data_IF_624573972784
#
_entry.id   IF_624573972784
#
_cell.length_a   1.000
_cell.length_b   1.000
_cell.length_c   1.000
_cell.angle_alpha   90.00
_cell.angle_beta   90.00
_cell.angle_gamma   90.00
#
_symmetry.space_group_name_H-M   'P 1'
#
loop_
_entity.id
_entity.type
_entity.pdbx_description
1 polymer ?
#
# COMPACT_ATOMS: atom_id res chain seq x y z
N UNK A 1 -26.76 18.16 -8.06
CA UNK A 1 -26.05 19.37 -9.25
C UNK A 1 -25.25 17.51 -9.88
N UNK A 2 -25.15 17.59 -11.56
CA UNK A 2 -25.13 16.55 -12.46
C UNK A 2 -23.65 16.62 -12.38
N UNK A 3 -22.81 15.79 -12.51
CA UNK A 3 -21.68 15.44 -12.50
C UNK A 3 -21.19 14.43 -13.69
N UNK A 4 -20.29 14.22 -14.48
CA UNK A 4 -20.36 13.40 -15.81
C UNK A 4 -19.76 12.09 -15.26
N UNK A 5 -18.45 12.56 -14.13
CA UNK A 5 -17.75 11.07 -13.58
C UNK A 5 -18.26 11.73 -11.94
N UNK A 6 -18.73 10.61 -11.49
CA UNK A 6 -17.97 9.80 -9.86
C UNK A 6 -17.11 9.06 -10.02
N UNK A 7 -16.31 9.45 -9.01
CA UNK A 7 -15.35 8.38 -8.47
C UNK A 7 -15.32 8.20 -6.91
N UNK A 8 -15.57 6.66 -6.51
CA UNK A 8 -15.68 6.93 -5.28
C UNK A 8 -14.25 5.86 -4.87
N UNK A 9 -14.24 6.82 -3.96
CA UNK A 9 -12.85 6.21 -3.00
C UNK A 9 -11.40 7.74 -3.84
N UNK A 10 -11.19 8.65 -2.67
CA UNK A 10 -9.92 9.22 -2.84
C UNK A 10 -8.56 8.50 -2.28
N UNK A 11 -8.30 7.47 -2.90
CA UNK A 11 -6.92 6.73 -3.06
C UNK A 11 -6.50 6.78 -3.95
N UNK A 12 -5.00 6.09 -4.23
CA UNK A 12 -3.98 6.25 -5.26
C UNK A 12 -4.54 6.38 -6.53
N UNK A 13 -5.71 5.63 -6.91
CA UNK A 13 -6.39 5.33 -8.73
C UNK A 13 -6.98 6.71 -8.08
N UNK A 14 -7.99 6.97 -7.76
CA UNK A 14 -9.42 7.88 -7.27
C UNK A 14 -8.49 9.24 -7.47
N UNK A 15 -7.67 9.82 -6.74
CA UNK A 15 -6.59 11.03 -7.15
C UNK A 15 -6.26 11.06 -8.69
N UNK A 16 -5.95 10.57 -8.96
CA UNK A 16 -4.95 10.19 -10.57
C UNK A 16 -6.50 10.07 -11.25
N UNK A 17 -7.85 9.71 -11.37
CA UNK A 17 -8.24 9.53 -12.33
C UNK A 17 -9.05 11.05 -11.78
N UNK A 18 -9.51 11.46 -11.05
CA UNK A 18 -10.17 12.95 -10.68
C UNK A 18 -9.10 13.87 -11.53
N UNK A 19 -8.06 13.96 -11.34
CA UNK A 19 -6.69 14.54 -11.84
C UNK A 19 -6.76 14.48 -13.36
N UNK A 20 -6.67 13.48 -13.98
CA UNK A 20 -6.97 13.14 -15.49
C UNK A 20 -8.38 13.51 -16.08
N UNK A 21 -9.67 12.57 -15.69
CA UNK A 21 -10.79 13.47 -16.47
C UNK A 21 -10.98 14.68 -15.77
N UNK A 22 -10.69 15.31 -15.09
CA UNK A 22 -11.18 16.89 -14.91
C UNK A 22 -9.71 17.94 -15.61
N UNK A 23 -9.16 17.15 -16.37
CA UNK A 23 -8.34 18.35 -17.33
C UNK A 23 -8.79 18.85 -18.35
N UNK A 24 -10.03 17.94 -19.45
CA UNK A 24 -10.80 18.76 -20.02
C UNK A 24 -11.58 19.66 -18.77
N UNK A 25 -11.91 20.94 -19.19
CA UNK A 25 -12.79 21.88 -18.53
C UNK A 25 -14.27 21.69 -18.49
N UNK A 26 -14.49 21.40 -19.90
CA UNK A 26 -15.87 21.15 -20.11
C UNK A 26 -16.32 19.19 -18.95
N UNK A 27 -15.52 18.60 -18.93
CA UNK A 27 -16.39 17.60 -17.91
C UNK A 27 -16.29 18.17 -16.54
N UNK A 28 -17.26 17.64 -15.88
CA UNK A 28 -17.05 17.90 -14.61
C UNK A 28 -17.44 16.43 -13.89
N UNK A 29 -16.11 16.57 -13.04
CA UNK A 29 -15.61 15.08 -12.06
C UNK A 29 -15.98 15.82 -10.68
N UNK A 30 -16.45 14.59 -9.56
CA UNK A 30 -16.68 14.80 -8.34
C UNK A 30 -16.05 13.49 -7.56
N UNK A 31 -15.08 13.75 -6.96
CA UNK A 31 -14.19 12.56 -6.27
C UNK A 31 -14.73 12.57 -4.82
N UNK A 32 -14.87 11.57 -4.42
CA UNK A 32 -15.86 10.99 -3.00
C UNK A 32 -14.67 10.30 -2.26
N UNK A 33 -14.49 10.81 -1.08
CA UNK A 33 -13.53 10.26 0.02
C UNK A 33 -14.10 9.80 1.53
N UNK A 34 -14.43 9.09 1.87
CA UNK A 34 -15.17 8.16 3.19
C UNK A 34 -14.46 8.82 4.53
N UNK A 35 -12.63 9.21 4.23
CA UNK A 35 -12.01 9.67 5.06
C UNK A 35 -11.90 11.38 5.00
N UNK A 36 -11.34 12.05 6.16
CA UNK A 36 -10.79 13.09 5.78
C UNK A 36 -9.95 13.61 5.02
N UNK A 37 -9.66 15.13 5.49
CA UNK A 37 -8.54 15.74 4.76
C UNK A 37 -6.88 15.08 5.64
N UNK A 38 -6.02 14.78 4.54
CA UNK A 38 -4.41 14.73 5.59
C UNK A 38 -3.97 16.11 6.16
N UNK A 39 -4.90 16.97 6.48
CA UNK A 39 -4.09 17.95 7.20
C UNK A 39 -3.27 18.38 8.46
N UNK A 40 -3.26 16.81 9.21
CA UNK A 40 -2.38 16.45 10.30
C UNK A 40 -1.04 16.07 9.63
N UNK A 41 -0.05 16.81 9.96
CA UNK A 41 1.38 16.88 9.15
C UNK A 41 1.91 16.12 9.99
N UNK A 42 1.36 14.68 10.64
CA UNK A 42 2.55 13.08 10.58
C UNK A 42 1.96 12.68 9.46
N UNK A 43 0.79 13.13 8.34
CA UNK A 43 0.70 12.65 6.82
C UNK A 43 1.62 12.71 5.86
N UNK A 44 2.55 13.67 6.08
CA UNK A 44 3.60 14.40 5.57
C UNK A 44 4.65 14.13 6.07
N UNK A 45 5.43 13.84 6.84
CA UNK A 45 6.03 13.08 7.97
C UNK A 45 6.58 11.86 7.27
N UNK A 46 8.04 11.35 6.88
CA UNK A 46 7.76 10.22 6.46
C UNK A 46 8.03 9.54 8.11
N UNK A 47 8.34 9.41 8.77
CA UNK A 47 8.27 8.61 10.21
C UNK A 47 6.98 8.52 11.01
N UNK A 48 6.07 9.57 10.46
CA UNK A 48 4.45 9.14 10.73
C UNK A 48 4.23 8.05 10.76
N UNK A 49 4.63 7.23 9.42
CA UNK A 49 3.83 6.04 9.33
C UNK A 49 4.10 5.19 10.35
N UNK A 50 4.49 5.36 11.19
CA UNK A 50 4.63 4.26 12.88
C UNK A 50 3.46 4.87 13.67
N UNK A 51 2.67 5.85 13.98
CA UNK A 51 1.80 6.36 13.84
C UNK A 51 0.74 5.74 13.42
N UNK A 52 0.80 5.92 11.97
CA UNK A 52 -0.28 5.33 11.04
C UNK A 52 -0.71 3.92 11.10
N UNK A 53 0.25 2.69 10.97
CA UNK A 53 -0.55 1.33 11.37
C UNK A 53 -0.71 1.29 12.95
N UNK A 54 -0.66 2.29 13.75
CA UNK A 54 -1.44 1.88 14.91
C UNK A 54 -2.75 2.45 15.63
N UNK A 55 -3.31 2.84 13.93
CA UNK A 55 -4.80 2.50 13.31
C UNK A 55 -5.12 4.13 13.48
N UNK A 56 -4.24 5.14 13.27
CA UNK A 56 -4.23 6.79 13.03
C UNK A 56 -4.95 7.06 11.04
N UNK A 57 -6.14 7.27 10.79
CA UNK A 57 -6.92 7.52 10.00
C UNK A 57 -7.14 6.28 9.05
N UNK A 58 -6.94 4.80 9.91
CA UNK A 58 -7.75 3.32 9.37
C UNK A 58 -9.51 3.32 9.60
N UNK A 59 -9.77 2.32 8.91
CA UNK A 59 -11.03 2.06 8.79
C UNK A 59 -11.62 1.31 10.24
N UNK A 60 -9.86 0.53 11.09
CA UNK A 60 -9.61 -0.50 11.83
C UNK A 60 -10.70 -1.56 11.75
N UNK A 61 -10.48 -2.40 10.54
CA UNK A 61 -10.70 -3.50 10.33
C UNK A 61 -9.84 -4.82 10.47
N UNK A 62 -10.61 -5.84 10.53
CA UNK A 62 -9.62 -6.79 10.69
C UNK A 62 -10.17 -7.83 10.19
N UNK A 63 -9.61 -8.81 9.98
CA UNK A 63 -9.80 -10.12 9.58
C UNK A 63 -10.61 -11.05 10.64
N UNK A 64 -11.34 -11.92 10.02
CA UNK A 64 -11.98 -12.96 10.22
C UNK A 64 -10.57 -14.33 10.66
N UNK A 65 -11.24 -14.66 11.85
CA UNK A 65 -10.14 -15.87 12.58
C UNK A 65 -9.54 -16.48 11.59
N UNK A 66 -7.91 -16.69 11.40
CA UNK A 66 -7.03 -17.46 10.41
C UNK A 66 -6.84 -18.94 10.63
N UNK A 67 -7.96 -19.79 9.93
CA UNK A 67 -7.38 -21.10 10.32
C UNK A 67 -6.06 -21.84 10.16
N UNK A 68 -5.35 -21.33 9.21
CA UNK A 68 -3.89 -21.84 9.29
C UNK A 68 -3.21 -21.40 9.75
N UNK A 69 -3.10 -20.11 10.65
CA UNK A 69 -2.72 -19.01 11.70
C UNK A 69 -3.32 -19.11 13.15
N UNK A 70 -3.53 -20.40 13.66
CA UNK A 70 -4.06 -20.93 14.85
C UNK A 70 -5.00 -20.00 15.47
N UNK A 71 -6.19 -19.56 14.40
CA UNK A 71 -7.59 -18.58 14.39
C UNK A 71 -6.77 -17.00 15.15
N UNK A 72 -5.53 -17.25 14.15
CA UNK A 72 -5.27 -15.44 15.00
C UNK A 72 -6.17 -14.75 14.12
N UNK A 73 -6.80 -13.58 14.47
CA UNK A 73 -7.04 -11.91 14.17
C UNK A 73 -6.23 -11.54 13.76
N UNK A 74 -6.09 -10.96 12.20
CA UNK A 74 -5.00 -9.81 12.27
C UNK A 74 -5.80 -8.61 11.63
N UNK A 75 -5.09 -7.46 12.52
CA UNK A 75 -5.53 -6.20 12.05
C UNK A 75 -5.04 -5.46 10.58
N UNK A 76 -5.97 -5.23 9.61
CA UNK A 76 -5.75 -5.24 8.38
C UNK A 76 -6.13 -3.42 7.94
N UNK A 77 -4.99 -2.97 8.03
CA UNK A 77 -4.87 -1.23 8.08
C UNK A 77 -4.87 -1.02 6.60
N UNK A 78 -6.35 -0.38 6.58
CA UNK A 78 -6.81 0.08 5.52
C UNK A 78 -7.36 1.52 6.17
N UNK A 79 -6.65 2.72 5.10
CA UNK A 79 -6.58 3.98 5.43
C UNK A 79 -8.07 4.51 4.78
N UNK A 80 -8.61 5.35 5.77
CA UNK A 80 -9.86 6.43 5.77
C UNK A 80 -9.62 8.05 5.69
N UNK A 81 -9.04 8.23 4.96
CA UNK A 81 -8.22 9.64 4.28
C UNK A 81 -8.22 10.03 3.12
N UNK A 82 -7.92 11.15 2.35
CA UNK A 82 -7.30 11.59 1.42
C UNK A 82 -6.45 10.99 1.07
N UNK A 83 -6.05 10.72 -0.40
CA UNK A 83 -4.65 9.98 -0.57
C UNK A 83 -4.44 8.60 -0.53
N UNK A 84 -5.40 8.13 0.18
CA UNK A 84 -5.70 6.74 0.90
C UNK A 84 -4.26 5.80 1.47
N UNK A 85 -4.22 4.58 0.97
CA UNK A 85 -2.91 4.01 1.55
C UNK A 85 -1.41 5.15 1.21
N UNK A 86 -0.81 5.56 0.18
CA UNK A 86 0.19 6.26 -0.23
C UNK A 86 -0.33 7.72 1.22
N UNK A 87 -1.50 8.02 1.39
CA UNK A 87 -1.29 8.93 2.70
C UNK A 87 -0.21 8.71 4.01
N UNK A 88 -0.87 6.89 4.80
CA UNK A 88 -0.24 5.97 5.69
C UNK A 88 0.81 5.14 5.31
N UNK A 89 0.97 4.71 4.13
CA UNK A 89 2.15 3.72 3.75
C UNK A 89 3.60 4.28 4.20
N UNK A 90 4.62 3.25 4.07
CA UNK A 90 5.89 3.14 4.19
C UNK A 90 7.03 3.89 3.36
N UNK A 91 6.24 3.97 1.77
CA UNK A 91 6.97 5.16 1.06
C UNK A 91 7.57 4.48 0.11
N UNK A 92 7.93 2.76 0.80
CA UNK A 92 8.70 2.24 -0.31
C UNK A 92 8.04 2.38 -1.73
N UNK A 93 8.99 2.44 -2.70
CA UNK A 93 8.35 2.80 -4.02
C UNK A 93 9.52 1.54 -4.70
N UNK A 94 8.51 0.37 -5.09
CA UNK A 94 8.73 -0.47 -5.96
C UNK A 94 7.99 -0.59 -6.81
N UNK A 95 7.93 -1.30 -7.99
CA UNK A 95 7.25 -1.46 -9.09
C UNK A 95 7.12 -3.07 -8.94
N UNK A 96 6.19 -4.12 -9.42
CA UNK A 96 6.10 -5.18 -9.84
C UNK A 96 7.32 -5.74 -10.71
N UNK A 97 7.61 -7.28 -11.11
CA UNK A 97 8.83 -7.54 -11.66
C UNK A 97 7.98 -7.35 -13.00
N UNK A 98 8.92 -7.51 -14.04
CA UNK A 98 8.51 -7.30 -15.60
C UNK A 98 7.74 -8.69 -16.35
N UNK A 99 8.23 -10.00 -15.01
CA UNK A 99 7.56 -11.04 -15.30
C UNK A 99 5.85 -11.61 -15.10
N UNK A 100 5.51 -10.42 -13.73
CA UNK A 100 4.15 -10.46 -13.40
C UNK A 100 3.19 -9.88 -14.41
N UNK A 101 3.71 -9.16 -14.39
CA UNK A 101 2.87 -7.83 -15.96
C UNK A 101 2.96 -9.00 -17.06
N UNK A 102 3.62 -9.61 -17.70
CA UNK A 102 4.00 -10.33 -18.64
C UNK A 102 2.97 -11.43 -18.63
N UNK A 103 2.85 -12.19 -17.37
CA UNK A 103 2.08 -13.15 -16.41
C UNK A 103 0.16 -12.87 -16.72
N UNK A 104 -0.14 -11.34 -16.06
CA UNK A 104 -0.95 -11.03 -16.60
C UNK A 104 -1.76 -10.95 -18.16
N UNK A 105 -0.72 -10.88 -18.58
CA UNK A 105 -1.01 -10.54 -20.01
C UNK A 105 -1.39 -11.67 -20.42
N UNK A 106 -0.59 -12.50 -20.71
CA UNK A 106 -0.30 -13.99 -21.38
C UNK A 106 -1.21 -14.78 -20.65
N UNK A 107 -1.27 -15.59 -19.07
CA UNK A 107 -1.63 -16.41 -18.94
C UNK A 107 -3.05 -16.15 -18.27
N UNK A 108 -3.20 -14.79 -17.90
CA UNK A 108 -4.47 -14.42 -16.99
C UNK A 108 -5.29 -13.49 -17.67
N UNK A 109 -5.16 -13.53 -19.55
CA UNK A 109 -5.96 -12.79 -20.56
C UNK A 109 -6.25 -10.95 -20.44
N UNK A 110 -5.16 -10.48 -19.62
CA UNK A 110 -5.08 -9.29 -19.48
C UNK A 110 -4.63 -8.66 -20.55
N UNK A 111 -4.92 -8.89 -21.73
CA UNK A 111 -4.20 -8.08 -23.23
C UNK A 111 -4.20 -6.33 -22.95
N UNK A 112 -2.67 -6.26 -23.07
CA UNK A 112 -2.14 -4.67 -22.74
C UNK A 112 -1.70 -4.45 -21.84
N UNK A 113 -1.57 -5.26 -20.78
CA UNK A 113 -1.13 -5.04 -18.84
C UNK A 113 0.25 -5.88 -19.28
N UNK A 114 1.28 -6.25 -20.07
CA UNK A 114 2.91 -6.47 -20.01
C UNK A 114 3.34 -5.33 -19.80
N UNK A 115 4.65 -5.34 -19.37
CA UNK A 115 5.31 -4.76 -18.51
C UNK A 115 6.01 -3.63 -19.61
N UNK A 116 5.83 -4.11 -20.94
CA UNK A 116 6.28 -3.12 -21.99
C UNK A 116 4.93 -1.88 -22.29
N UNK A 117 3.80 -2.07 -22.24
CA UNK A 117 2.51 -1.41 -21.83
C UNK A 117 2.61 -0.10 -20.77
N UNK A 118 2.74 -1.38 -19.48
CA UNK A 118 2.67 -0.36 -18.65
C UNK A 118 3.53 0.28 -17.84
N UNK A 119 4.79 0.23 -18.26
CA UNK A 119 6.48 0.92 -18.04
C UNK A 119 6.14 2.84 -18.09
N UNK A 120 5.59 2.75 -19.81
CA UNK A 120 4.98 4.40 -19.99
C UNK A 120 4.59 5.51 -19.43
N UNK A 121 3.22 4.67 -18.78
CA UNK A 121 2.69 4.91 -17.12
C UNK A 121 3.39 5.25 -15.86
N UNK A 122 4.24 4.25 -15.77
CA UNK A 122 5.23 4.59 -14.42
C UNK A 122 6.09 5.36 -14.57
N UNK A 123 6.86 5.58 -15.84
CA UNK A 123 7.61 6.64 -16.24
C UNK A 123 6.69 8.25 -15.79
N UNK A 124 5.62 7.95 -16.82
CA UNK A 124 4.69 9.27 -16.61
C UNK A 124 4.31 10.03 -15.38
N UNK A 125 4.51 8.68 -14.14
CA UNK A 125 3.86 9.19 -13.11
C UNK A 125 5.15 9.53 -12.24
N UNK A 126 6.18 9.24 -12.39
CA UNK A 126 7.48 9.33 -12.02
C UNK A 126 8.14 10.70 -11.92
N UNK A 127 8.65 11.06 -10.82
CA UNK A 127 9.59 12.50 -10.84
C UNK A 127 10.74 11.90 -9.63
N UNK A 128 11.53 10.98 -10.57
CA UNK A 128 12.86 10.56 -9.93
C UNK A 128 13.97 11.30 -9.87
N UNK A 129 14.59 11.48 -8.59
CA UNK A 129 15.35 12.51 -7.99
C UNK A 129 16.72 11.87 -8.58
N UNK A 130 16.65 10.44 -9.23
CA UNK A 130 18.36 9.88 -9.05
C UNK A 130 18.56 8.86 -10.20
N UNK A 131 17.12 8.43 -11.08
CA UNK A 131 17.23 8.19 -11.83
C UNK A 131 16.62 8.70 -13.54
N UNK A 132 17.17 8.72 -14.94
CA UNK A 132 16.38 9.01 -15.77
C UNK A 132 16.97 8.07 -17.15
N UNK A 133 16.38 7.20 -17.45
CA UNK A 133 17.07 5.97 -18.19
C UNK A 133 15.87 5.10 -18.77
N UNK A 134 16.18 4.31 -19.04
CA UNK A 134 15.15 3.63 -20.49
C UNK A 134 14.05 2.94 -19.13
N UNK A 135 14.08 2.78 -17.72
CA UNK A 135 13.10 2.64 -16.87
C UNK A 135 12.57 4.00 -16.42
N UNK A 136 13.32 4.73 -16.07
CA UNK A 136 12.94 5.98 -15.04
C UNK A 136 12.46 7.23 -15.75
N UNK A 137 11.93 7.85 -15.20
CA UNK A 137 11.47 9.36 -15.97
C UNK A 137 12.23 10.33 -14.49
N UNK A 138 11.74 11.91 -15.31
CA UNK A 138 11.68 13.02 -13.91
C UNK A 138 10.50 13.76 -15.10
N UNK A 139 9.88 15.00 -13.90
CA UNK A 139 8.70 15.63 -14.34
C UNK A 139 7.20 15.17 -13.82
N UNK A 140 7.67 13.94 -13.41
CA UNK A 140 5.77 13.51 -13.22
C UNK A 140 5.82 14.01 -12.13
N UNK A 141 4.04 13.54 -11.88
CA UNK A 141 3.81 14.05 -10.33
C UNK A 141 4.01 13.62 -9.01
N UNK A 142 4.65 12.61 -9.23
CA UNK A 142 4.92 11.57 -7.89
C UNK A 142 6.42 11.92 -7.70
N UNK A 143 6.92 12.44 -6.43
CA UNK A 143 7.93 12.40 -6.24
C UNK A 143 8.91 11.25 -5.82
N UNK A 144 9.99 10.72 -6.26
CA UNK A 144 10.93 9.85 -6.17
C UNK A 144 12.32 10.38 -5.45
N UNK A 145 12.10 9.57 -4.51
CA UNK A 145 13.98 9.73 -3.94
C UNK A 145 14.76 8.53 -3.28
N UNK A 146 15.77 8.83 -3.00
CA UNK A 146 16.42 7.89 -2.08
C UNK A 146 16.57 8.19 -0.96
N UNK A 147 16.63 7.43 0.05
CA UNK A 147 16.78 7.67 1.44
C UNK A 147 17.92 9.15 1.81
N UNK A 148 17.30 9.96 2.46
CA UNK A 148 18.47 11.02 2.81
C UNK A 148 19.73 10.93 4.09
N UNK A 149 19.60 10.51 4.80
CA UNK A 149 20.61 10.31 5.58
C UNK A 149 20.63 8.71 6.50
N UNK A 150 20.49 7.25 5.52
CA UNK A 150 20.32 6.35 6.03
C UNK A 150 21.07 5.65 7.28
N UNK A 151 20.93 5.21 8.32
CA UNK A 151 21.76 4.97 9.54
C UNK A 151 23.31 3.60 8.95
N UNK A 152 24.13 3.72 9.61
CA UNK A 152 24.86 2.93 9.49
C UNK A 152 24.92 1.73 9.23
N UNK A 153 23.80 0.97 10.02
CA UNK A 153 23.47 -0.45 9.99
C UNK A 153 22.55 -0.95 8.71
N UNK A 154 21.82 0.20 7.79
CA UNK A 154 21.78 -0.22 6.64
C UNK A 154 22.74 -0.16 6.00
N UNK A 155 23.96 0.07 5.86
CA UNK A 155 24.92 -0.52 4.77
C UNK A 155 25.42 -1.81 5.44
N UNK A 156 25.61 -1.93 6.88
CA UNK A 156 25.92 -3.26 7.38
C UNK A 156 25.01 -4.79 6.89
N UNK A 157 23.63 -4.15 6.73
CA UNK A 157 22.98 -5.20 6.26
C UNK A 157 23.02 -5.44 4.73
N UNK A 158 23.39 -4.49 4.32
CA UNK A 158 23.26 -4.62 2.54
C UNK A 158 24.99 -5.94 2.45
N UNK A 159 25.84 -5.50 2.93
CA UNK A 159 26.95 -6.24 3.63
C UNK A 159 27.08 -7.55 4.06
N UNK A 160 25.57 -7.57 4.69
CA UNK A 160 25.34 -9.07 5.23
C UNK A 160 24.66 -9.97 4.19
N UNK A 161 23.89 -9.04 3.82
CA UNK A 161 23.27 -9.92 2.21
C UNK A 161 24.57 -10.32 1.00
N UNK A 162 25.78 -9.32 0.90
CA UNK A 162 26.61 -9.70 0.02
C UNK A 162 27.35 -10.98 0.83
N UNK A 163 28.14 -11.02 1.61
CA UNK A 163 28.21 -12.27 2.64
C UNK A 163 27.53 -13.53 2.16
N UNK A 164 26.34 -13.10 2.24
CA UNK A 164 25.32 -14.64 2.27
C UNK A 164 25.29 -15.06 0.78
N UNK A 165 25.84 -14.05 -0.95
CA UNK A 165 25.73 -14.55 -2.05
C UNK A 165 24.76 -13.72 -2.56
N UNK A 166 23.90 -12.68 -1.94
CA UNK A 166 22.93 -12.11 -2.61
C UNK A 166 23.85 -10.61 -2.87
N UNK A 167 23.57 -10.58 -4.33
CA UNK A 167 24.31 -9.38 -5.38
C UNK A 167 23.79 -8.15 -4.72
N UNK A 168 24.60 -6.67 -4.56
CA UNK A 168 24.19 -5.25 -4.33
C UNK A 168 23.44 -5.15 -5.72
N UNK A 169 21.98 -4.31 -5.49
CA UNK A 169 21.07 -4.09 -6.66
C UNK A 169 21.01 -2.81 -6.09
N UNK A 170 21.64 -1.33 -6.77
CA UNK A 170 21.13 0.31 -7.04
C UNK A 170 19.97 0.48 -7.30
N UNK A 171 19.25 -0.62 -8.01
CA UNK A 171 17.60 0.35 -8.36
C UNK A 171 16.85 -1.25 -7.93
N UNK A 172 16.02 -1.70 -7.70
CA UNK A 172 14.85 -2.25 -7.90
C UNK A 172 13.74 -2.43 -8.95
N UNK A 173 14.11 -1.00 -9.43
CA UNK A 173 12.70 -0.82 -10.29
C UNK A 173 13.46 -0.82 -11.58
N UNK A 174 14.96 -0.81 -12.11
CA UNK A 174 15.59 -1.07 -13.40
C UNK A 174 15.42 -2.41 -14.12
N UNK A 175 16.44 -2.75 -14.61
CA UNK A 175 16.16 -4.33 -15.38
C UNK A 175 16.26 -5.28 -14.67
N UNK A 176 16.85 -5.81 -13.54
CA UNK A 176 17.31 -6.53 -12.36
C UNK A 176 16.71 -6.12 -11.12
N UNK A 177 15.85 -6.97 -10.74
CA UNK A 177 15.25 -6.30 -8.79
C UNK A 177 15.78 -7.12 -8.10
N UNK A 178 16.44 -8.13 -8.54
CA UNK A 178 17.12 -9.52 -7.83
C UNK A 178 18.38 -9.01 -6.84
N UNK A 179 18.37 -9.19 -5.35
CA UNK A 179 19.49 -8.71 -4.50
C UNK A 179 18.80 -7.48 -3.65
N UNK A 180 20.06 -7.17 -2.66
CA UNK A 180 19.93 -5.84 -1.63
C UNK A 180 20.10 -4.93 -1.54
N UNK A 181 19.68 -3.56 -1.11
CA UNK A 181 20.16 -2.37 -1.44
C UNK A 181 18.83 -1.21 -0.43
N UNK A 182 19.18 -0.45 -1.06
CA UNK A 182 18.45 0.93 -0.58
C UNK A 182 16.62 0.98 -1.79
N UNK A 183 15.88 1.52 -0.46
CA UNK A 183 14.99 1.37 -1.41
C UNK A 183 14.23 3.05 -1.95
N UNK A 184 14.24 3.08 -3.32
CA UNK A 184 13.97 4.31 -3.62
C UNK A 184 12.44 4.67 -2.65
N UNK A 185 11.92 6.07 -2.23
CA UNK A 185 10.70 6.32 -1.40
C UNK A 185 10.32 7.48 -2.22
N UNK A 186 8.58 7.10 -2.23
CA UNK A 186 7.69 8.35 -2.76
C UNK A 186 7.72 9.49 -1.73
N UNK A 187 8.89 10.27 -2.04
CA UNK A 187 9.14 11.20 -1.47
C UNK A 187 9.94 12.26 -2.14
N UNK A 188 9.27 13.68 -2.05
CA UNK A 188 9.50 15.05 -2.65
C UNK A 188 9.81 16.35 -1.71
N UNK A 189 11.40 16.52 -1.61
CA UNK A 189 12.12 17.58 -0.72
C UNK A 189 11.92 16.71 0.53
N UNK A 190 12.23 15.28 0.84
CA UNK A 190 12.01 15.18 2.77
C UNK A 190 10.34 14.51 2.90
N UNK A 191 10.14 14.94 2.43
CA UNK A 191 7.92 15.27 2.60
C UNK A 191 7.65 13.51 1.89
N UNK A 192 6.77 13.00 2.66
CA UNK A 192 5.55 11.98 1.56
C UNK A 192 5.29 12.94 0.31
N UNK A 193 5.19 11.91 -0.56
CA UNK A 193 4.52 12.64 -1.62
C UNK A 193 2.96 11.38 -2.37
N UNK A 194 2.17 11.91 -1.37
CA UNK A 194 1.35 10.84 -1.28
C UNK A 194 0.34 11.22 -2.90
N UNK A 195 -0.37 10.86 -3.10
CA UNK A 195 -1.78 10.81 -4.00
C UNK A 195 -2.17 11.98 -4.15
N UNK A 196 -2.94 12.32 -3.06
CA UNK A 196 -3.40 13.58 -2.52
C UNK A 196 -2.23 14.88 -2.42
N UNK A 197 -1.04 14.77 -2.53
CA UNK A 197 -0.07 15.86 -3.10
C UNK A 197 0.32 15.84 -4.40
N UNK A 198 0.81 14.59 -4.89
CA UNK A 198 1.03 14.53 -6.18
C UNK A 198 -0.29 15.22 -7.54
N UNK A 199 -1.26 14.66 -7.03
CA UNK A 199 -2.24 14.84 -7.96
C UNK A 199 -3.51 15.59 -7.61
N UNK A 200 -3.67 15.96 -6.40
CA UNK A 200 -5.04 16.55 -6.35
C UNK A 200 -4.43 18.29 -6.25
N UNK A 201 -3.44 18.47 -5.17
CA UNK A 201 -2.86 19.65 -4.59
C UNK A 201 -2.03 20.83 -5.45
N UNK A 202 -1.93 19.97 -6.63
CA UNK A 202 -2.13 20.86 -8.43
C UNK A 202 -2.89 21.37 -8.93
N UNK A 203 -3.61 21.17 -8.38
CA UNK A 203 -5.26 21.14 -9.47
C UNK A 203 -6.68 21.93 -8.39
N UNK A 204 -6.02 22.40 -7.13
CA UNK A 204 -7.54 22.64 -6.50
C UNK A 204 -8.60 23.76 -6.94
N UNK A 205 -7.67 24.50 -7.97
CA UNK A 205 -8.38 25.79 -8.33
C UNK A 205 -9.27 25.00 -9.57
N UNK A 206 -9.44 23.77 -9.96
CA UNK A 206 -10.26 23.68 -11.33
C UNK A 206 -11.42 23.70 -10.92
N UNK A 207 -12.22 24.55 -11.61
CA UNK A 207 -13.59 25.10 -11.38
C UNK A 207 -14.46 23.45 -11.35
N UNK A 208 -14.19 22.64 -12.56
CA UNK A 208 -15.01 21.60 -13.07
C UNK A 208 -14.28 19.96 -11.98
N UNK A 209 -13.87 20.15 -11.15
CA UNK A 209 -13.35 19.18 -9.85
C UNK A 209 -13.70 19.66 -8.99
N UNK A 210 -14.83 18.52 -8.52
CA UNK A 210 -15.10 18.89 -6.77
C UNK A 210 -14.54 17.78 -6.11
N UNK A 211 -13.96 18.02 -4.80
CA UNK A 211 -13.55 16.60 -3.99
C UNK A 211 -14.58 16.83 -2.47
N UNK A 212 -15.11 15.80 -2.72
CA UNK A 212 -15.78 15.50 -0.89
C UNK A 212 -15.40 14.95 -0.13
N UNK A 213 -14.78 14.98 1.10
CA UNK A 213 -14.34 14.66 1.87
C UNK A 213 -15.47 14.10 2.87
N UNK A 214 -15.23 12.97 3.84
CA UNK A 214 -16.54 12.65 5.14
C UNK A 214 -17.49 12.25 4.18
N UNK A 215 -17.59 11.93 3.58
CA UNK A 215 -19.01 11.47 2.37
C UNK A 215 -18.42 10.00 1.51
N UNK A 216 -19.04 9.08 2.49
CA UNK A 216 -18.93 7.65 2.43
C UNK A 216 -20.33 7.57 1.66
N UNK A 217 -19.96 6.34 0.70
CA UNK A 217 -21.07 6.23 -0.23
C UNK A 217 -21.77 4.87 0.17
N UNK A 218 -22.75 4.67 0.34
CA UNK A 218 -24.18 3.87 0.76
C UNK A 218 -23.57 2.91 -0.27
N UNK A 219 -24.19 2.80 -1.29
CA UNK A 219 -24.88 2.37 -2.46
C UNK A 219 -24.54 3.03 -4.19
N UNK A 220 -24.42 1.90 -4.83
CA UNK A 220 -24.42 2.18 -6.38
C UNK A 220 -25.73 2.72 -6.79
N UNK A 221 -26.60 3.22 -7.08
CA UNK A 221 -27.86 3.70 -7.56
C UNK A 221 -28.08 2.12 -9.02
N UNK A 222 -28.88 1.80 -9.14
CA UNK A 222 -28.77 1.12 -10.40
C UNK A 222 -30.80 1.73 -11.12
N UNK A 223 -31.02 1.82 -12.19
CA UNK A 223 -32.18 1.82 -12.64
C UNK A 223 -31.73 0.56 -13.71
N UNK A 224 -32.56 -0.65 -13.21
CA UNK A 224 -32.16 -1.86 -14.13
C UNK A 224 -30.83 -2.44 -13.97
N UNK A 225 -30.04 -2.20 -15.28
CA UNK A 225 -28.95 -2.42 -15.67
C UNK A 225 -28.07 -1.12 -15.58
N UNK A 226 -28.90 -0.03 -15.98
CA UNK A 226 -28.07 1.20 -15.91
C UNK A 226 -27.38 1.75 -14.90
N UNK A 227 -26.46 2.37 -14.46
CA UNK A 227 -25.77 2.84 -13.26
C UNK A 227 -26.16 4.57 -13.56
N UNK A 228 -27.07 5.03 -12.49
CA UNK A 228 -27.42 6.04 -12.64
C UNK A 228 -26.72 6.82 -11.71
N UNK A 229 -25.71 7.01 -10.61
CA UNK A 229 -25.55 7.87 -9.79
C UNK A 229 -24.62 6.55 -8.40
N UNK A 230 -24.82 7.63 -7.02
CA UNK A 230 -24.73 6.83 -6.11
C UNK A 230 -25.51 7.55 -5.21
N UNK A 231 -25.75 7.20 -3.69
CA UNK A 231 -26.39 7.41 -2.69
C UNK A 231 -25.39 6.88 -1.60
N UNK A 232 -25.08 8.27 -0.63
CA UNK A 232 -24.33 8.58 0.34
C UNK A 232 -24.64 8.19 1.41
N UNK A 233 -24.34 7.24 2.63
CA UNK A 233 -24.48 7.64 4.08
C UNK A 233 -25.84 8.46 4.44
N UNK A 234 -25.59 9.59 4.22
CA UNK A 234 -26.71 10.71 5.05
C UNK A 234 -28.04 10.75 4.21
N UNK A 235 -28.24 9.49 2.99
CA UNK A 235 -29.12 9.56 2.34
C UNK A 235 -28.73 10.69 0.70
N UNK A 236 -27.86 11.43 0.90
CA UNK A 236 -28.02 12.19 -0.02
C UNK A 236 -27.81 11.59 -1.35
N UNK A 237 -28.22 11.46 -2.67
CA UNK A 237 -28.27 11.38 -3.78
C UNK A 237 -27.92 11.84 -4.90
N UNK A 238 -26.85 11.61 -5.74
CA UNK A 238 -26.06 12.33 -6.69
C UNK A 238 -26.20 11.14 -8.05
N UNK A 239 -26.54 12.14 -8.86
CA UNK A 239 -26.28 11.27 -10.19
C UNK A 239 -25.16 11.30 -11.35
N UNK A 240 -24.76 10.97 -11.77
CA UNK A 240 -23.52 10.56 -13.00
C UNK A 240 -24.46 10.81 -14.54
N UNK A 241 -24.21 11.35 -15.18
CA UNK A 241 -24.20 11.61 -16.56
C UNK A 241 -23.72 10.47 -17.30
N UNK A 242 -22.43 10.34 -17.52
CA UNK A 242 -21.19 9.11 -17.75
C UNK A 242 -21.26 8.05 -17.35
N UNK A 243 -20.73 8.17 -16.10
CA UNK A 243 -19.87 7.17 -15.53
C UNK A 243 -20.13 7.11 -14.03
N UNK A 244 -19.95 6.10 -13.09
CA UNK A 244 -19.15 5.84 -11.49
C UNK A 244 -17.81 5.20 -11.54
N UNK A 245 -17.18 5.62 -11.12
CA UNK A 245 -15.60 4.58 -11.20
C UNK A 245 -15.44 4.27 -9.43
N UNK A 246 -15.52 3.02 -9.40
CA UNK A 246 -15.77 2.39 -8.00
C UNK A 246 -13.62 2.47 -7.73
N UNK A 247 -12.75 3.09 -7.47
CA UNK A 247 -11.67 3.17 -6.62
C UNK A 247 -11.51 3.15 -5.30
N UNK A 248 -12.62 2.79 -4.50
CA UNK A 248 -12.33 2.46 -2.92
C UNK A 248 -11.44 1.32 -1.93
N UNK A 249 -10.25 0.58 -3.31
CA UNK A 249 -9.82 -0.17 -3.04
C UNK A 249 -10.04 -1.47 -2.51
N UNK A 250 -8.98 -2.44 -2.41
CA UNK A 250 -9.22 -4.00 -2.84
C UNK A 250 -10.54 -4.71 -1.63
N UNK A 251 -10.72 -3.76 -0.61
CA UNK A 251 -11.72 -4.43 0.45
C UNK A 251 -12.85 -3.38 0.26
N UNK A 252 -12.63 -2.02 0.18
CA UNK A 252 -13.81 -1.29 -0.38
C UNK A 252 -14.75 -1.43 -1.18
N UNK A 253 -13.91 -1.54 -2.45
CA UNK A 253 -14.62 -1.64 -3.78
C UNK A 253 -15.37 -2.77 -3.52
N UNK A 254 -15.03 -4.16 -3.43
CA UNK A 254 -15.90 -5.56 -3.07
C UNK A 254 -17.64 -5.08 -2.39
N UNK A 255 -16.92 -4.66 -1.30
CA UNK A 255 -18.34 -3.96 0.14
C UNK A 255 -18.73 -3.72 -0.91
N UNK A 256 -18.67 -2.44 -1.54
CA UNK A 256 -19.53 -1.32 -2.13
C UNK A 256 -20.34 -2.08 -3.09
N UNK A 257 -19.87 -2.91 -4.23
CA UNK A 257 -20.16 -3.66 -4.98
C UNK A 257 -21.45 -4.73 -4.54
N UNK A 258 -21.34 -5.19 -3.76
CA UNK A 258 -21.98 -6.25 -2.44
C UNK A 258 -23.11 -5.73 -1.88
N UNK A 259 -23.01 -4.26 -1.21
CA UNK A 259 -24.02 -3.87 -0.72
C UNK A 259 -24.66 -2.88 -1.80
N UNK A 260 -24.57 -2.77 -3.11
CA UNK A 260 -25.53 -2.40 -3.86
C UNK A 260 -26.06 -3.25 -4.94
N UNK A 261 -26.10 -4.53 -4.52
CA UNK A 261 -26.67 -5.79 -4.82
C UNK A 261 -26.02 -6.67 -6.20
N UNK A 262 -24.81 -5.82 -5.94
CA UNK A 262 -23.78 -6.76 -7.36
C UNK A 262 -22.76 -7.33 -6.79
N UNK A 263 -22.80 -8.49 -7.22
CA UNK A 263 -22.07 -9.91 -6.42
C UNK A 263 -22.80 -11.62 -6.32
N UNK A 264 -21.85 -12.44 -5.80
CA UNK A 264 -22.77 -14.00 -5.65
C UNK A 264 -24.63 -13.38 -5.43
N UNK A 265 -25.38 -13.95 -5.77
CA UNK A 265 -26.83 -14.22 -5.40
C UNK A 265 -27.01 -14.96 -4.29
N UNK A 266 -26.31 -16.23 -3.56
CA UNK A 266 -26.60 -16.59 -2.81
C UNK A 266 -25.71 -15.60 -1.63
N UNK A 267 -24.56 -15.33 -1.40
CA UNK A 267 -24.25 -14.54 -0.62
C UNK A 267 -24.87 -13.27 -0.10
N UNK A 268 -25.52 -12.49 -1.43
CA UNK A 268 -26.78 -11.50 -0.81
C UNK A 268 -27.64 -11.78 -0.16
N UNK A 269 -28.25 -12.85 -0.93
CA UNK A 269 -29.48 -13.20 -0.37
C UNK A 269 -29.43 -13.30 1.39
N UNK A 270 -28.12 -13.94 1.42
CA UNK A 270 -27.77 -14.49 2.98
C UNK A 270 -27.66 -13.38 3.66
N UNK A 271 -26.72 -11.91 3.36
CA UNK A 271 -26.61 -11.03 3.98
C UNK A 271 -27.78 -10.30 4.21
N UNK A 272 -29.02 -10.29 3.25
CA UNK A 272 -30.63 -9.54 3.33
C UNK A 272 -29.73 -8.35 2.33
N UNK A 273 -29.26 -8.48 1.46
CA UNK A 273 -29.21 -7.63 0.33
C UNK A 273 -30.08 -8.19 -0.61
N UNK A 274 -30.95 -7.43 -1.50
CA UNK A 274 -31.80 -7.48 -2.44
C UNK A 274 -30.82 -7.39 -3.69
N UNK A 275 -30.77 -9.12 -4.64
CA UNK A 275 -29.60 -9.16 -5.99
C UNK A 275 -29.98 -8.03 -7.02
N UNK A 276 -29.71 -7.24 -7.69
CA UNK A 276 -29.35 -6.42 -8.91
C UNK A 276 -28.73 -6.99 -9.64
N UNK A 277 -27.73 -7.65 -9.74
CA UNK A 277 -27.06 -8.69 -10.63
C UNK A 277 -25.96 -9.46 -10.29
N UNK A 278 -26.58 -10.78 -10.64
CA UNK A 278 -25.40 -11.67 -9.89
C UNK A 278 -24.26 -11.43 -10.86
N UNK A 279 -23.09 -11.80 -9.94
CA UNK A 279 -21.65 -11.52 -9.96
C UNK A 279 -20.88 -12.07 -9.44
N UNK A 280 -20.59 -13.70 -9.71
CA UNK A 280 -19.91 -14.21 -8.91
C UNK A 280 -18.53 -14.21 -8.49
N UNK A 281 -18.18 -13.46 -9.11
CA UNK A 281 -16.83 -13.25 -8.74
C UNK A 281 -16.27 -11.67 -7.82
N UNK A 282 -17.38 -11.24 -7.88
CA UNK A 282 -16.98 -10.23 -6.40
C UNK A 282 -16.76 -10.56 -5.24
N UNK A 283 -16.07 -9.89 -4.65
CA UNK A 283 -14.77 -10.35 -3.55
C UNK A 283 -14.58 -11.63 -3.39
N UNK A 284 -14.51 -12.12 -4.15
CA UNK A 284 -13.44 -13.44 -4.47
C UNK A 284 -11.98 -13.27 -5.01
N UNK A 285 -10.88 -14.64 -5.15
CA UNK A 285 -9.65 -14.20 -4.90
C UNK A 285 -8.87 -13.25 -4.74
N UNK A 286 -9.51 -12.99 -3.33
CA UNK A 286 -8.21 -12.20 -2.62
C UNK A 286 -7.11 -12.74 -2.30
N UNK A 287 -5.69 -11.86 -3.03
CA UNK A 287 -4.50 -12.08 -2.47
C UNK A 287 -3.58 -10.98 -1.75
N UNK A 288 -3.13 -11.51 -0.68
CA UNK A 288 -2.01 -10.51 0.38
C UNK A 288 -1.08 -11.39 0.52
N UNK A 289 -0.08 -10.58 0.83
CA UNK A 289 1.57 -10.97 1.56
C UNK A 289 1.83 -10.88 2.68
N UNK A 290 1.71 -12.21 3.51
CA UNK A 290 1.84 -12.27 4.84
C UNK A 290 3.63 -11.99 5.27
N UNK A 291 3.56 -11.47 6.46
CA UNK A 291 5.04 -11.16 6.51
C UNK A 291 5.46 -12.02 7.62
N UNK A 292 6.21 -12.57 7.54
CA UNK A 292 7.52 -12.98 8.97
C UNK A 292 8.12 -11.73 8.98
N UNK A 293 8.53 -12.50 10.70
CA UNK A 293 9.42 -11.39 11.21
C UNK A 293 10.68 -11.87 11.98
N UNK A 294 11.92 -11.41 11.59
CA UNK A 294 13.56 -11.67 12.48
C UNK A 294 13.63 -10.21 13.13
N UNK A 295 13.10 -10.22 14.71
CA UNK A 295 13.44 -9.20 15.61
C UNK A 295 14.78 -9.38 16.22
N UNK A 296 16.13 -8.77 15.91
CA UNK A 296 17.27 -9.08 16.70
C UNK A 296 17.63 -7.63 17.84
N UNK A 297 17.61 -7.58 19.01
CA UNK A 297 18.12 -6.56 19.81
C UNK A 297 19.56 -6.20 19.11
N UNK A 298 19.75 -4.59 19.46
CA UNK A 298 21.12 -4.39 18.97
C UNK A 298 22.13 -3.93 20.30
N UNK A 299 23.25 -3.89 20.06
CA UNK A 299 24.09 -3.73 21.13
C UNK A 299 24.17 -2.21 21.51
N UNK A 300 24.10 -1.10 20.75
CA UNK A 300 23.72 -0.08 20.99
C UNK A 300 23.02 0.85 20.59
N UNK A 301 22.68 2.15 20.56
CA UNK A 301 21.33 3.32 19.88
C UNK A 301 21.83 3.13 18.39
N UNK A 302 21.78 2.21 17.69
CA UNK A 302 22.09 1.77 16.16
C UNK A 302 20.46 2.17 15.24
N UNK A 303 19.43 2.39 15.81
CA UNK A 303 18.07 2.33 15.40
C UNK A 303 17.23 3.83 15.49
N UNK A 304 15.91 3.88 15.26
CA UNK A 304 15.22 5.17 15.83
C UNK A 304 14.43 5.00 17.13
N UNK A 305 14.52 3.55 17.52
CA UNK A 305 14.03 3.16 18.88
C UNK A 305 14.36 4.27 20.03
N UNK A 306 15.46 4.91 20.31
CA UNK A 306 15.84 5.96 21.42
C UNK A 306 15.30 7.29 20.98
N UNK A 307 14.52 7.43 19.81
CA UNK A 307 13.89 9.10 19.34
C UNK A 307 12.69 8.68 19.90
N UNK A 308 12.18 7.68 20.63
CA UNK A 308 10.54 7.34 21.19
C UNK A 308 10.93 8.32 22.62
N UNK A 309 11.92 8.62 23.12
CA UNK A 309 12.14 9.46 24.13
C UNK A 309 11.74 10.57 24.43
N UNK A 310 10.81 11.20 25.06
CA UNK A 310 9.71 12.63 24.71
C UNK A 310 10.60 13.75 24.32
N UNK A 311 12.27 14.11 24.81
CA UNK A 311 12.92 15.10 24.63
C UNK A 311 13.29 15.02 23.74
N UNK A 312 13.62 13.98 22.93
CA UNK A 312 14.44 13.40 21.53
C UNK A 312 13.57 13.45 20.18
N UNK A 313 12.09 12.71 20.50
CA UNK A 313 10.63 12.90 19.86
C UNK A 313 10.52 14.88 19.36
N UNK A 314 10.59 15.82 20.38
CA UNK A 314 10.85 16.83 20.49
C UNK A 314 11.37 17.49 19.48
N UNK A 315 12.98 17.28 20.25
CA UNK A 315 14.49 17.83 19.08
C UNK A 315 14.07 17.28 17.73
N UNK A 316 13.69 16.19 17.34
CA UNK A 316 14.17 15.62 16.02
C UNK A 316 12.70 16.08 15.44
N UNK A 317 11.72 16.58 15.81
CA UNK A 317 10.45 17.14 15.33
C UNK A 317 10.82 18.33 14.86
N UNK A 318 11.40 19.33 15.78
CA UNK A 318 11.73 20.75 15.81
C UNK A 318 12.82 20.62 14.20
N UNK A 319 14.15 19.78 14.60
CA UNK A 319 14.79 19.17 13.04
C UNK A 319 13.90 19.41 12.23
N UNK A 320 13.26 18.60 12.00
CA UNK A 320 12.68 18.24 10.50
C UNK A 320 11.72 19.54 10.27
N UNK A 321 11.04 20.03 10.94
CA UNK A 321 10.12 21.31 10.74
C UNK A 321 11.11 22.26 10.02
N UNK A 322 12.23 22.85 11.00
CA UNK A 322 13.04 23.99 10.08
C UNK A 322 14.42 23.59 9.32
N UNK A 323 14.69 22.55 9.37
CA UNK A 323 15.71 21.93 8.69
C UNK A 323 15.16 20.68 7.22
N UNK A 324 14.12 19.84 7.73
CA UNK A 324 13.85 18.52 7.14
C UNK A 324 14.49 17.91 6.78
N UNK A 325 15.27 17.61 8.17
CA UNK A 325 16.45 16.49 8.37
C UNK A 325 16.52 16.10 9.75
N UNK A 326 17.27 14.72 9.48
CA UNK A 326 17.21 13.79 11.17
C UNK A 326 16.16 13.09 11.09
N UNK A 327 15.37 12.04 11.79
CA UNK A 327 15.18 11.32 12.08
C UNK A 327 13.55 10.80 11.05
N UNK A 328 13.00 12.10 11.61
CA UNK A 328 12.22 12.11 10.92
C UNK A 328 11.61 12.24 9.27
N UNK A 329 12.75 12.66 8.87
CA UNK A 329 12.44 12.21 7.49
C UNK A 329 13.03 10.97 6.73
N UNK A 330 13.28 10.09 7.60
CA UNK A 330 13.12 8.66 7.59
C UNK A 330 11.91 7.90 7.15
N UNK A 331 11.98 7.37 5.97
CA UNK A 331 10.63 6.17 6.62
C UNK A 331 10.78 4.84 7.01
N UNK A 332 11.75 4.86 8.04
CA UNK A 332 12.16 3.52 8.46
C UNK A 332 12.67 2.24 8.12
N UNK A 333 12.06 2.29 6.87
CA UNK A 333 12.45 1.18 6.08
C UNK A 333 12.95 1.52 4.61
N UNK A 334 14.58 2.01 4.96
CA UNK A 334 15.48 2.31 3.94
C UNK A 334 16.09 1.75 2.83
N UNK A 335 15.99 0.32 3.55
CA UNK A 335 16.75 -0.91 2.82
C UNK A 335 15.97 -2.40 2.65
N UNK A 336 16.55 -2.97 2.14
CA UNK A 336 15.60 -4.08 1.75
C UNK A 336 16.24 -5.26 0.43
N UNK A 337 15.49 -5.99 0.29
CA UNK A 337 15.65 -6.98 -1.06
C UNK A 337 14.23 -7.66 -1.40
N UNK A 338 14.91 -8.13 -2.82
CA UNK A 338 14.27 -9.31 -3.64
C UNK A 338 15.22 -10.24 -3.59
N UNK A 339 14.78 -11.78 -3.61
CA UNK A 339 15.45 -12.78 -3.81
C UNK A 339 14.62 -14.05 -3.81
N UNK A 340 15.43 -15.38 -3.78
CA UNK A 340 14.16 -16.53 -4.53
C UNK A 340 14.61 -17.58 -3.29
N UNK A 341 13.17 -17.98 -2.71
CA UNK A 341 12.79 -18.79 -1.59
C UNK A 341 12.59 -20.56 -2.85
N UNK A 342 12.19 -20.22 -3.94
CA UNK A 342 11.62 -20.94 -4.87
C UNK A 342 13.05 -20.79 -6.00
N UNK A 343 14.21 -21.87 -6.13
CA UNK A 343 15.04 -21.23 -7.11
C UNK A 343 14.27 -21.59 -8.56
N UNK A 344 13.03 -22.35 -8.77
CA UNK A 344 12.67 -22.22 -9.97
C UNK A 344 11.88 -21.46 -10.05
N UNK A 345 11.56 -20.10 -9.44
CA UNK A 345 10.67 -18.99 -9.69
C UNK A 345 11.35 -18.37 -10.73
N UNK A 346 10.07 -18.01 -11.20
CA UNK A 346 10.34 -17.26 -12.77
C UNK A 346 10.73 -15.69 -12.18
N UNK A 347 11.02 -14.94 -11.07
CA UNK A 347 11.24 -13.57 -10.39
C UNK A 347 11.48 -13.73 -8.68
N UNK A 348 11.84 -12.67 -8.30
CA UNK A 348 12.62 -13.03 -7.02
C UNK A 348 10.88 -13.10 -6.30
N UNK A 349 10.41 -14.37 -5.59
CA UNK A 349 9.42 -14.55 -4.92
C UNK A 349 9.55 -14.11 -3.22
N UNK A 350 10.52 -13.37 -2.34
CA UNK A 350 10.56 -13.11 -1.18
C UNK A 350 11.25 -11.33 -1.70
N UNK A 351 10.52 -10.36 -0.54
CA UNK A 351 11.04 -9.57 -0.31
C UNK A 351 11.36 -9.22 0.94
N UNK A 352 12.72 -8.37 1.16
CA UNK A 352 12.86 -8.03 2.57
C UNK A 352 13.05 -6.77 2.85
N UNK A 353 12.54 -6.30 4.09
CA UNK A 353 12.65 -4.63 4.68
C UNK A 353 13.04 -4.74 5.85
N UNK A 354 14.26 -3.79 5.85
CA UNK A 354 14.74 -3.41 7.22
C UNK A 354 13.88 -2.45 7.82
N UNK A 355 13.15 -2.81 9.02
CA UNK A 355 12.65 -2.12 9.64
C UNK A 355 14.19 -1.60 10.86
N UNK A 356 13.82 0.13 10.66
CA UNK A 356 14.93 0.88 11.79
C UNK A 356 14.61 0.76 13.11
N UNK A 357 13.90 -0.20 13.64
CA UNK A 357 13.46 0.14 15.17
C UNK A 357 12.51 -1.39 15.27
N UNK A 358 12.13 -1.78 16.48
CA UNK A 358 11.72 -2.75 16.91
C UNK A 358 9.96 -2.41 17.58
N UNK A 359 9.23 -3.44 17.09
CA UNK A 359 7.91 -2.76 17.34
C UNK A 359 6.92 -1.71 16.67
N UNK A 360 7.68 -1.52 15.40
CA UNK A 360 7.42 -0.42 14.03
C UNK A 360 5.75 -0.81 13.56
N UNK A 361 5.48 -1.81 13.14
CA UNK A 361 4.17 -3.12 12.94
C UNK A 361 3.23 -3.41 14.11
N UNK A 362 2.06 -3.37 13.44
CA UNK A 362 1.07 -3.98 14.71
C UNK A 362 1.16 -5.08 14.44
N UNK A 363 1.32 -5.55 15.42
CA UNK A 363 1.59 -7.08 15.85
C UNK A 363 3.10 -7.31 16.33
N UNK A 364 4.19 -6.68 15.99
CA UNK A 364 5.52 -7.11 16.27
C UNK A 364 5.54 -6.72 18.16
N UNK A 365 5.89 -6.94 18.46
CA UNK A 365 6.67 -6.91 19.45
C UNK A 365 7.83 -5.60 20.18
N UNK A 366 7.59 -5.03 20.95
CA UNK A 366 8.57 -3.92 21.39
C UNK A 366 9.48 -4.40 22.06
N UNK A 367 11.15 -4.43 21.64
CA UNK A 367 11.97 -4.99 22.33
C UNK A 367 12.37 -3.82 23.34
N UNK A 368 12.51 -3.98 24.73
CA UNK A 368 13.43 -3.54 26.12
C UNK A 368 14.06 -2.25 25.46
N UNK A 369 14.97 -3.09 24.63
CA UNK A 369 16.03 -2.04 24.22
C UNK A 369 16.38 -2.19 22.25
N UNK A 370 16.93 -0.86 21.55
CA UNK A 370 16.99 -0.84 20.51
C UNK A 370 16.95 -2.19 19.98
N UNK A 371 16.11 -2.14 18.50
CA UNK A 371 16.48 -3.54 18.13
C UNK A 371 16.17 -3.10 15.94
N UNK A 372 16.30 -4.46 15.44
CA UNK A 372 15.89 -3.75 14.31
C UNK A 372 15.01 -4.89 14.15
N UNK A 373 14.47 -4.94 12.77
CA UNK A 373 12.62 -6.08 12.38
C UNK A 373 13.51 -5.98 11.09
N UNK A 374 13.83 -7.51 10.76
CA UNK A 374 13.98 -7.52 9.15
C UNK A 374 12.29 -8.53 8.73
N UNK A 375 11.75 -7.96 7.91
CA UNK A 375 10.55 -8.47 7.32
C UNK A 375 11.05 -9.56 6.03
N UNK A 376 10.12 -10.46 6.17
CA UNK A 376 10.39 -11.36 4.68
C UNK A 376 8.89 -11.77 4.32
N UNK A 377 8.21 -11.65 3.36
CA UNK A 377 7.54 -11.49 2.53
C UNK A 377 7.24 -12.32 1.12
N UNK A 378 6.36 -13.36 1.42
CA UNK A 378 6.17 -14.50 0.19
C UNK A 378 5.33 -13.95 -0.95
N UNK A 379 5.91 -13.15 -2.05
CA UNK A 379 5.35 -12.22 -3.12
C UNK A 379 4.02 -13.11 -3.74
N UNK A 380 4.35 -14.32 -4.18
CA UNK A 380 3.19 -15.18 -5.24
C UNK A 380 2.55 -15.85 -3.90
N UNK A 381 1.43 -15.70 -3.50
CA UNK A 381 0.84 -16.58 -2.88
C UNK A 381 -0.41 -17.26 -3.61
N UNK A 382 -0.33 -18.42 -3.34
CA UNK A 382 -1.18 -19.30 -4.01
C UNK A 382 -2.93 -19.29 -3.60
N UNK A 383 -2.93 -19.05 -2.06
CA UNK A 383 -3.68 -19.26 -0.82
C UNK A 383 -5.13 -18.08 -1.57
N UNK A 384 -5.96 -18.34 -1.71
CA UNK A 384 -6.90 -17.27 -2.14
C UNK A 384 -8.29 -17.35 -1.30
N UNK A 385 -8.19 -15.86 -0.78
CA UNK A 385 -9.22 -15.60 0.33
C UNK A 385 -10.16 -14.95 -0.41
N UNK A 386 -11.55 -14.30 0.63
CA UNK A 386 -12.20 -13.57 0.05
C UNK A 386 -12.88 -11.97 1.04
N UNK A 387 -13.68 -11.38 0.37
CA UNK A 387 -14.11 -10.15 1.18
C UNK A 387 -15.57 -10.59 1.14
N UNK A 388 -16.50 -10.72 1.77
CA UNK A 388 -17.85 -10.50 2.31
C UNK A 388 -18.53 -9.51 3.12
N UNK A 389 -20.22 -9.58 3.48
CA UNK A 389 -20.67 -8.65 3.98
C UNK A 389 -20.94 -9.46 4.86
N UNK A 390 -21.19 -8.91 6.30
CA UNK A 390 -21.48 -9.19 7.31
C UNK A 390 -22.90 -9.27 7.60
N UNK A 391 -23.09 -8.13 6.68
CA UNK A 391 -24.89 -8.46 6.85
C UNK A 391 -25.43 -6.86 5.96
N UNK A 392 -26.60 -6.56 5.92
CA UNK A 392 -27.14 -5.55 4.91
C UNK A 392 -27.12 -4.26 5.53
N UNK A 393 -26.41 -3.48 6.89
CA UNK A 393 -25.84 -2.73 7.00
C UNK A 393 -24.60 -2.26 6.71
N UNK A 394 -24.67 -0.77 5.90
CA UNK A 394 -23.65 -0.37 5.14
C UNK A 394 -22.23 0.18 6.37
N UNK A 395 -22.99 0.34 6.80
CA UNK A 395 -21.99 0.67 8.40
C UNK A 395 -20.90 -0.52 8.55
N UNK A 396 -21.44 -1.76 8.74
CA UNK A 396 -20.89 -3.22 9.19
C UNK A 396 -19.47 -3.09 8.64
N UNK A 397 -18.48 -3.48 9.26
CA UNK A 397 -16.90 -4.21 8.61
C UNK A 397 -17.38 -5.14 7.75
N UNK A 398 -16.99 -5.26 6.64
CA UNK A 398 -16.74 -6.55 6.24
C UNK A 398 -16.08 -7.46 6.96
N UNK A 399 -16.56 -9.07 6.08
CA UNK A 399 -15.43 -10.27 6.54
C UNK A 399 -14.31 -10.77 5.66
N UNK A 400 -13.17 -10.04 5.99
CA UNK A 400 -11.83 -9.79 4.97
C UNK A 400 -11.31 -11.59 5.47
N UNK A 401 -11.34 -12.25 4.58
CA UNK A 401 -10.63 -13.55 4.76
C UNK A 401 -9.36 -13.44 3.78
N UNK A 402 -7.92 -13.34 4.12
CA UNK A 402 -7.23 -13.63 3.28
C UNK A 402 -6.86 -14.91 3.17
N UNK A 403 -7.33 -16.42 3.88
CA UNK A 403 -7.40 -17.65 4.25
C UNK A 403 -5.82 -17.83 3.94
N UNK A 404 -4.23 -16.92 4.67
CA UNK A 404 -3.26 -17.27 4.82
C UNK A 404 -3.28 -18.84 5.17
N UNK A 405 -2.23 -19.15 4.17
CA UNK A 405 -1.41 -20.43 4.04
C UNK A 405 -2.52 -21.61 3.82
N UNK A 406 -3.63 -21.38 3.10
CA UNK A 406 -4.64 -22.28 2.66
C UNK A 406 -3.98 -23.23 1.80
N UNK A 407 -2.29 -22.94 1.08
CA UNK A 407 -1.90 -23.45 0.15
C UNK A 407 -0.43 -23.93 1.09
N UNK A 408 -0.05 -25.44 1.08
CA UNK A 408 1.23 -25.72 1.67
C UNK A 408 2.21 -25.20 1.10
N UNK A 409 2.03 -24.51 -0.21
CA UNK A 409 3.40 -23.95 -0.88
C UNK A 409 3.80 -22.84 0.01
N UNK A 410 2.83 -21.59 0.19
CA UNK A 410 3.06 -20.84 0.80
C UNK A 410 3.48 -20.55 1.64
N UNK A 411 2.78 -21.65 2.57
CA UNK A 411 3.87 -21.83 4.17
C UNK A 411 5.49 -22.38 3.90
N UNK A 412 5.15 -23.22 3.09
CA UNK A 412 7.53 -23.44 2.36
C UNK A 412 7.61 -22.37 2.35
N UNK A 413 7.93 -21.44 1.38
CA UNK A 413 7.73 -20.43 0.82
C UNK A 413 8.19 -19.52 1.55
N UNK A 414 7.22 -19.02 2.89
CA UNK A 414 7.51 -17.82 3.64
C UNK A 414 8.03 -18.48 4.90
N UNK A 415 8.29 -19.84 4.77
CA UNK A 415 9.47 -20.25 5.71
C UNK A 415 10.90 -20.15 5.59
N UNK A 416 11.10 -20.47 4.60
CA UNK A 416 12.28 -20.51 3.55
C UNK A 416 12.55 -18.98 3.59
N UNK A 417 11.64 -17.80 3.22
CA UNK A 417 12.07 -16.37 3.20
C UNK A 417 12.50 -16.10 4.31
N UNK A 418 11.90 -16.78 5.36
CA UNK A 418 12.47 -16.27 6.94
C UNK A 418 13.54 -17.32 7.68
N UNK A 419 14.08 -18.17 6.86
CA UNK A 419 15.71 -18.77 7.13
C UNK A 419 16.94 -17.84 6.78
N UNK A 420 16.36 -17.51 4.97
CA UNK A 420 17.47 -17.00 4.46
C UNK A 420 17.43 -14.99 5.44
N UNK A 421 16.65 -14.56 5.97
CA UNK A 421 16.18 -13.12 6.94
C UNK A 421 17.20 -13.67 8.00
N UNK A 422 16.89 -15.15 8.85
CA UNK A 422 17.70 -15.01 10.07
C UNK A 422 19.18 -15.07 9.51
N UNK A 423 19.48 -15.73 8.46
CA UNK A 423 21.27 -15.89 7.90
C UNK A 423 21.15 -14.40 7.26
N UNK A 424 20.79 -13.91 6.67
CA UNK A 424 21.08 -12.37 6.48
C UNK A 424 21.53 -11.81 7.94
N UNK A 425 20.97 -11.99 9.10
CA UNK A 425 21.09 -11.17 10.60
C UNK A 425 22.35 -12.17 11.41
N UNK A 426 22.76 -13.20 10.95
CA UNK A 426 23.79 -13.84 11.19
C UNK A 426 25.37 -13.53 10.44
N UNK A 427 25.57 -12.51 10.08
CA UNK A 427 26.81 -12.58 8.94
C UNK A 427 27.68 -11.46 9.69
N UNK A 428 28.48 -11.36 9.69
CA UNK A 428 29.72 -10.99 10.25
C UNK A 428 29.66 -9.50 9.78
N UNK A 429 28.93 -8.69 9.04
CA UNK A 429 28.98 -7.23 9.15
C UNK A 429 27.67 -6.62 10.16
N UNK A 430 26.94 -7.65 10.36
CA UNK A 430 26.11 -6.87 11.67
C UNK A 430 26.48 -7.18 13.20
N UNK A 431 27.38 -7.99 13.30
CA UNK A 431 27.89 -8.41 14.80
C UNK A 431 28.26 -7.19 15.39
N UNK A 432 28.40 -6.19 15.09
CA UNK A 432 29.21 -4.83 15.30
C UNK A 432 27.81 -4.32 15.85
N UNK A 433 26.90 -4.34 15.32
CA UNK A 433 25.36 -3.55 15.63
C UNK A 433 24.65 -4.82 16.60
#
# INVERSE_FOLDING_TARGET
>A
MKYDYIIVGGGPAGCVLANRLSEDAAIKVLLLEAGGSDWNPLFHMPAGFAKMTKGVASWGWETVPQKHLKNRVLRYTQAKVIGGGSSINAQIYTRGNAADYDLWAGEDGCTGWDYRHVLPYFKRAEDNQRFNDDFHSYGGPLGVSMPSAPLPICDAYIRAGQELGIPYNPDFNGREQAGVGFYQLTQRNRRRSSASLAYLATIRDRKNLTVRMNAPVRSIDLEKTLVTGVTLMNGEVLHANREVIVSSGAIGSPKLLLQSGIGPADHLKKAGVNVRHDLPGVGENMQDHLDLFVIAECTGDHTYDGVAKLHRTLGAGLQYIFLRSGPVASSLFETGGFWYADPDARSPDIQFHLGLGSGIEAGVEKLKNAGVTLNSAYLHPRSRGTVRLASNDPAAAPLIDPNYWSDPHDRKMSLEGLKIAREIMQQGALKPY
#
